data_IF_236704871752
#
_entry.id   IF_236704871752
#
_cell.length_a   1.000
_cell.length_b   1.000
_cell.length_c   1.000
_cell.angle_alpha   90.00
_cell.angle_beta   90.00
_cell.angle_gamma   90.00
#
_symmetry.space_group_name_H-M   'P 1'
#
loop_
_entity.id
_entity.type
_entity.pdbx_description
1 polymer ?
#
# COMPACT_ATOMS: atom_id res chain seq x y z
N UNK A 1 66.49 -44.69 47.60
CA UNK A 1 65.26 -43.89 47.39
C UNK A 1 65.17 -43.50 46.72
N UNK A 2 63.94 -43.22 45.67
CA UNK A 2 63.24 -42.37 44.24
C UNK A 2 62.18 -41.73 44.35
N UNK A 3 62.64 -40.61 44.73
CA UNK A 3 61.03 -39.68 45.55
C UNK A 3 60.56 -39.32 44.16
N UNK A 4 59.72 -39.81 43.51
CA UNK A 4 58.56 -39.28 42.43
C UNK A 4 57.71 -38.03 43.23
N UNK A 5 58.16 -36.52 42.58
CA UNK A 5 57.18 -36.01 42.81
C UNK A 5 56.10 -35.87 41.97
N UNK A 6 54.57 -35.95 41.78
CA UNK A 6 53.48 -35.71 41.23
C UNK A 6 53.52 -34.15 40.82
N UNK A 7 53.92 -33.74 40.08
CA UNK A 7 52.75 -32.28 40.01
C UNK A 7 51.57 -32.25 38.98
N UNK A 8 50.78 -31.78 39.74
CA UNK A 8 49.20 -31.46 39.73
C UNK A 8 49.01 -30.17 38.73
N UNK A 9 49.16 -29.94 36.98
CA UNK A 9 48.63 -29.29 36.12
C UNK A 9 47.24 -29.08 36.89
N UNK A 10 46.27 -28.04 37.02
CA UNK A 10 45.06 -27.41 37.24
C UNK A 10 45.29 -26.90 36.40
N UNK A 11 44.10 -27.26 35.16
CA UNK A 11 43.23 -26.60 34.44
C UNK A 11 42.43 -25.88 34.89
N UNK A 12 42.47 -24.44 34.52
CA UNK A 12 40.63 -23.81 34.52
C UNK A 12 39.90 -24.27 33.82
N UNK A 13 39.01 -24.38 33.96
CA UNK A 13 37.53 -24.59 33.33
C UNK A 13 36.64 -23.63 33.26
N UNK A 14 37.64 -22.85 32.27
CA UNK A 14 36.32 -21.58 31.64
C UNK A 14 35.06 -22.68 31.00
N UNK A 15 34.21 -22.12 32.19
CA UNK A 15 32.81 -22.03 31.57
C UNK A 15 32.32 -21.09 31.14
N UNK A 16 32.47 -20.90 29.49
CA UNK A 16 31.73 -20.37 29.01
C UNK A 16 29.93 -20.17 28.69
N UNK A 17 29.38 -19.54 29.71
CA UNK A 17 28.11 -19.02 29.65
C UNK A 17 27.94 -18.82 28.28
N UNK A 18 27.28 -19.54 27.91
CA UNK A 18 26.40 -18.87 26.64
C UNK A 18 25.20 -18.36 27.01
N UNK A 19 25.83 -16.72 27.00
CA UNK A 19 24.42 -15.79 26.90
C UNK A 19 23.40 -16.23 25.92
N UNK A 20 22.30 -16.97 25.94
CA UNK A 20 21.25 -16.64 25.38
C UNK A 20 20.90 -15.23 25.10
N UNK A 21 20.79 -14.53 23.98
CA UNK A 21 20.27 -13.41 23.43
C UNK A 21 18.88 -14.18 23.37
N UNK A 22 18.22 -13.65 24.41
CA UNK A 22 16.83 -13.70 23.89
C UNK A 22 16.55 -12.61 23.43
N UNK A 23 16.71 -12.58 21.68
CA UNK A 23 16.15 -11.53 21.06
C UNK A 23 14.45 -11.11 21.57
N UNK A 24 14.16 -10.10 22.12
CA UNK A 24 13.11 -9.68 22.68
C UNK A 24 12.53 -9.67 21.06
N UNK A 25 10.93 -10.24 21.17
CA UNK A 25 10.49 -9.98 19.76
C UNK A 25 10.26 -8.95 19.65
N UNK A 26 10.66 -8.37 18.34
CA UNK A 26 10.50 -6.92 17.60
C UNK A 26 8.85 -6.68 17.76
N UNK A 27 8.59 -5.72 18.45
CA UNK A 27 7.23 -5.32 18.12
C UNK A 27 6.91 -4.15 16.73
N UNK A 28 6.37 -4.62 16.02
CA UNK A 28 5.38 -3.71 15.41
C UNK A 28 4.45 -3.04 15.24
N UNK A 29 4.56 -1.58 15.17
CA UNK A 29 3.38 -0.77 16.13
C UNK A 29 2.95 0.09 15.01
N UNK A 30 1.82 0.88 14.50
CA UNK A 30 1.44 1.68 13.93
C UNK A 30 1.08 2.79 14.96
N UNK A 31 1.78 4.16 14.86
CA UNK A 31 1.22 5.32 15.63
C UNK A 31 0.67 6.36 14.93
N UNK A 32 -0.69 6.43 15.51
CA UNK A 32 -1.30 7.74 14.05
C UNK A 32 -1.19 9.18 15.15
N UNK A 33 -0.40 9.80 13.71
CA UNK A 33 0.22 10.92 14.01
C UNK A 33 -0.51 11.97 13.74
N UNK A 34 -1.48 11.62 12.34
CA UNK A 34 -2.65 12.70 12.14
C UNK A 34 -4.11 12.46 11.11
N UNK A 35 -4.89 12.82 10.85
CA UNK A 35 -6.32 12.29 10.34
C UNK A 35 -6.58 13.83 9.21
N UNK A 36 -6.96 13.23 8.13
CA UNK A 36 -7.14 14.04 7.02
C UNK A 36 -8.22 13.81 5.87
N UNK A 37 -8.30 14.51 5.54
CA UNK A 37 -10.10 14.18 4.78
C UNK A 37 -9.32 13.82 3.68
N UNK A 38 -10.05 12.38 3.37
CA UNK A 38 -10.46 11.64 2.11
C UNK A 38 -11.62 11.55 1.34
N UNK A 39 -11.88 11.47 0.03
CA UNK A 39 -12.86 11.24 -0.64
C UNK A 39 -14.16 9.99 -0.33
N UNK A 40 -14.49 10.20 -0.01
CA UNK A 40 -15.46 8.87 0.38
C UNK A 40 -16.02 8.12 -0.74
N UNK A 41 -15.98 8.83 -1.83
CA UNK A 41 -16.27 7.74 -2.81
C UNK A 41 -15.39 7.10 -3.69
N UNK A 42 -13.98 7.63 -3.39
CA UNK A 42 -12.79 6.78 -3.73
C UNK A 42 -12.95 5.23 -3.21
N UNK A 43 -12.43 4.53 -4.23
CA UNK A 43 -12.59 3.14 -4.15
C UNK A 43 -11.54 2.63 -4.31
N UNK A 44 -10.83 3.41 -3.39
CA UNK A 44 -9.12 3.24 -3.77
C UNK A 44 -8.24 1.93 -4.01
N UNK A 45 -7.76 1.70 -4.81
CA UNK A 45 -6.67 0.48 -5.06
C UNK A 45 -5.48 0.93 -5.15
N UNK A 46 -4.45 2.27 -5.03
CA UNK A 46 -3.44 2.50 -5.06
C UNK A 46 -3.16 3.27 -4.37
N UNK A 47 -1.90 3.49 -3.90
CA UNK A 47 -1.41 4.93 -3.29
C UNK A 47 -0.18 4.73 -3.70
N UNK A 48 0.34 6.03 -3.58
CA UNK A 48 1.91 6.40 -4.57
C UNK A 48 2.04 7.69 -3.97
N UNK A 49 3.16 8.42 -3.05
CA UNK A 49 3.20 9.46 -2.99
C UNK A 49 5.22 10.16 -3.95
N UNK A 50 4.42 10.88 -4.18
CA UNK A 50 5.65 11.46 -5.73
C UNK A 50 5.89 12.95 -5.48
N UNK A 51 6.74 13.68 -5.17
CA UNK A 51 7.01 15.69 -5.28
C UNK A 51 6.31 15.76 -4.39
N UNK A 52 5.60 15.51 -3.23
CA UNK A 52 5.14 16.06 -2.21
C UNK A 52 2.85 15.99 -2.42
N UNK A 53 3.03 15.42 -3.38
CA UNK A 53 1.54 15.06 -3.95
C UNK A 53 0.86 13.09 -3.98
N UNK A 54 -0.15 12.43 -3.27
CA UNK A 54 -0.45 11.24 -3.59
C UNK A 54 -0.80 11.32 -4.91
N UNK A 55 -0.52 10.75 -5.41
CA UNK A 55 -1.30 9.43 -6.79
C UNK A 55 -2.54 8.56 -6.24
N UNK A 56 -3.44 8.64 -6.79
CA UNK A 56 -4.53 7.11 -5.86
C UNK A 56 -5.28 6.67 -7.09
N UNK A 57 -5.21 5.37 -7.49
CA UNK A 57 -6.10 5.08 -8.33
C UNK A 57 -7.50 4.67 -7.65
N UNK A 58 -8.77 4.73 -8.38
CA UNK A 58 -10.03 4.30 -7.84
C UNK A 58 -10.57 3.25 -8.72
N UNK A 59 -10.72 2.30 -7.99
CA UNK A 59 -11.50 0.95 -9.20
C UNK A 59 -12.88 1.49 -9.11
N UNK A 60 -13.43 0.34 -9.41
CA UNK A 60 -15.10 0.09 -9.96
C UNK A 60 -15.38 0.19 -11.35
N UNK A 61 -16.30 -0.60 -11.91
CA UNK A 61 -15.92 -0.43 -13.66
C UNK A 61 -17.48 0.91 -13.77
N UNK A 62 -16.76 1.62 -14.84
CA UNK A 62 -17.58 3.27 -15.03
C UNK A 62 -17.52 4.01 -13.88
N UNK A 63 -16.06 3.94 -12.99
CA UNK A 63 -16.15 4.61 -11.89
C UNK A 63 -14.41 4.71 -12.08
N UNK A 64 -13.66 4.02 -12.19
CA UNK A 64 -12.42 3.95 -12.35
C UNK A 64 -11.38 5.14 -12.35
N UNK A 65 -10.67 6.08 -11.90
CA UNK A 65 -9.60 6.92 -12.30
C UNK A 65 -8.67 6.93 -11.73
N UNK A 66 -7.47 7.87 -12.04
CA UNK A 66 -6.03 8.24 -11.80
C UNK A 66 -6.26 10.04 -11.40
N UNK A 67 -6.05 10.04 -10.37
CA UNK A 67 -5.97 11.42 -9.31
C UNK A 67 -4.58 11.70 -8.61
N UNK A 68 -4.14 12.89 -8.94
CA UNK A 68 -3.24 13.84 -8.19
C UNK A 68 -3.99 14.28 -7.06
N UNK A 69 -3.97 14.36 -5.33
CA UNK A 69 -4.70 14.54 -4.21
C UNK A 69 -3.39 15.54 -3.85
N UNK A 70 -3.79 16.34 -3.18
CA UNK A 70 -3.14 17.28 -2.19
C UNK A 70 -3.13 16.54 -0.72
N UNK A 71 -1.94 15.32 -0.27
CA UNK A 71 -2.24 15.10 0.83
C UNK A 71 -2.60 15.82 2.09
N UNK A 72 -2.56 17.09 2.36
CA UNK A 72 -2.99 17.11 3.66
C UNK A 72 -4.39 18.06 4.01
N UNK A 73 -5.13 18.20 2.57
CA UNK A 73 -6.64 18.32 2.71
C UNK A 73 -7.42 17.56 2.17
N UNK A 74 -6.83 16.67 1.23
CA UNK A 74 -7.49 15.41 0.39
C UNK A 74 -8.14 15.97 -0.54
N UNK A 75 -7.79 17.13 -0.80
CA UNK A 75 -8.31 17.40 -2.52
C UNK A 75 -7.73 17.12 -3.73
N UNK A 76 -8.58 16.61 -4.31
CA UNK A 76 -8.12 16.23 -5.45
C UNK A 76 -8.11 17.39 -6.56
N UNK A 77 -6.61 17.51 -7.11
CA UNK A 77 -5.74 18.32 -7.70
C UNK A 77 -6.03 18.55 -9.14
N UNK A 78 -6.38 17.08 -9.59
CA UNK A 78 -6.43 16.85 -10.83
C UNK A 78 -6.79 15.38 -11.27
N UNK A 79 -7.78 14.80 -11.86
CA UNK A 79 -7.96 13.61 -12.40
C UNK A 79 -8.38 13.01 -13.99
N UNK A 80 -8.14 11.90 -13.91
CA UNK A 80 -8.50 11.61 -15.52
C UNK A 80 -9.08 10.44 -15.29
N UNK A 81 -10.75 10.23 -15.57
CA UNK A 81 -11.60 8.77 -15.80
C UNK A 81 -10.90 7.69 -16.56
N UNK A 82 -11.19 6.81 -16.25
CA UNK A 82 -10.67 5.61 -17.09
C UNK A 82 -12.08 5.38 -17.99
N UNK A 83 -12.01 4.37 -19.10
CA UNK A 83 -13.09 3.62 -20.03
C UNK A 83 -14.14 2.57 -18.44
N UNK A 84 -15.48 3.02 -19.20
CA UNK A 84 -16.51 2.37 -18.16
C UNK A 84 -16.17 0.67 -18.25
N UNK A 85 -15.35 0.08 -19.15
CA UNK A 85 -14.63 -1.63 -18.88
C UNK A 85 -13.39 -1.46 -18.25
N UNK A 86 -13.20 -0.87 -18.18
CA UNK A 86 -11.83 -1.19 -16.80
C UNK A 86 -12.34 -0.46 -15.32
N UNK A 87 -11.19 -1.60 -14.48
CA UNK A 87 -11.55 -1.70 -13.07
C UNK A 87 -9.51 -1.24 -13.26
N UNK A 88 -9.48 0.26 -12.43
CA UNK A 88 -8.28 -0.09 -12.07
C UNK A 88 -7.69 -0.61 -11.05
N UNK A 89 -6.37 -0.86 -10.71
CA UNK A 89 -5.40 -1.11 -9.52
C UNK A 89 -4.73 -0.20 -9.36
N UNK A 90 -3.70 -1.09 -8.23
CA UNK A 90 -2.40 -0.40 -8.10
C UNK A 90 -1.62 -0.02 -8.91
N UNK A 91 -1.08 1.15 -8.61
CA UNK A 91 -0.05 1.79 -9.40
C UNK A 91 1.46 1.97 -8.36
N UNK A 92 2.20 2.93 -8.98
CA UNK A 92 3.56 2.95 -8.87
C UNK A 92 4.32 3.98 -9.66
N UNK A 93 4.55 4.88 -9.21
CA UNK A 93 5.85 5.72 -10.21
C UNK A 93 7.28 5.06 -10.51
N UNK A 94 7.10 5.34 -12.18
CA UNK A 94 8.55 4.76 -12.39
C UNK A 94 9.20 6.00 -13.72
N UNK A 95 10.15 6.54 -13.07
CA UNK A 95 10.80 7.78 -13.66
C UNK A 95 9.62 8.61 -13.70
N UNK A 96 9.23 9.15 -14.69
CA UNK A 96 8.63 10.27 -15.25
C UNK A 96 7.49 9.72 -15.96
N UNK A 97 6.72 8.67 -15.38
CA UNK A 97 5.46 8.16 -15.48
C UNK A 97 4.72 7.21 -14.05
N UNK A 98 3.28 6.85 -14.45
CA UNK A 98 2.65 6.13 -13.62
C UNK A 98 1.92 4.53 -14.64
N UNK A 99 2.57 3.72 -13.59
CA UNK A 99 2.08 2.74 -14.02
C UNK A 99 0.92 2.16 -13.09
N UNK A 100 0.17 2.01 -14.21
CA UNK A 100 -1.47 1.62 -12.90
C UNK A 100 -2.02 0.29 -13.77
N UNK A 101 -2.19 -0.84 -12.98
CA UNK A 101 -2.26 -1.75 -13.32
C UNK A 101 -3.99 -1.87 -13.42
N UNK A 102 -4.69 -2.86 -14.06
CA UNK A 102 -5.97 -3.51 -14.55
C UNK A 102 -6.51 -4.74 -14.07
N UNK A 103 -7.62 -4.41 -12.81
CA UNK A 103 -8.02 -5.72 -11.97
C UNK A 103 -7.91 -8.03 -13.34
N UNK A 104 -8.75 -7.82 -14.44
CA UNK A 104 -8.76 -8.68 -14.88
C UNK A 104 -8.66 -8.26 -16.55
N UNK A 105 -8.15 -7.11 -16.89
CA UNK A 105 -8.10 -6.76 -18.69
C UNK A 105 -6.63 -6.73 -19.14
N UNK A 106 -5.79 -7.29 -17.91
CA UNK A 106 -4.57 -8.29 -18.26
C UNK A 106 -3.73 -6.84 -19.08
N UNK A 107 -3.82 -5.43 -18.53
CA UNK A 107 -3.00 -4.46 -19.23
C UNK A 107 -2.84 -3.90 -18.21
N UNK A 108 -1.53 -3.36 -18.37
CA UNK A 108 -1.18 -1.80 -17.41
C UNK A 108 -0.42 -1.18 -18.60
N UNK A 109 -1.70 0.50 -17.93
CA UNK A 109 -1.41 1.33 -18.55
C UNK A 109 -0.23 2.43 -18.03
N UNK A 110 0.58 2.87 -19.09
CA UNK A 110 1.57 3.96 -18.79
C UNK A 110 0.71 5.23 -19.09
N UNK A 111 1.14 6.51 -18.20
CA UNK A 111 0.56 7.41 -17.65
C UNK A 111 1.89 8.38 -17.76
N UNK A 112 1.92 9.53 -18.31
CA UNK A 112 2.63 10.76 -18.38
C UNK A 112 1.98 10.89 -16.66
N UNK A 113 3.01 11.72 -15.88
CA UNK A 113 2.41 12.43 -14.53
C UNK A 113 2.52 12.95 -14.76
N UNK A 114 2.97 14.15 -15.58
CA UNK A 114 2.62 16.02 -16.13
C UNK A 114 1.12 16.12 -16.39
N UNK A 115 0.51 15.24 -17.04
CA UNK A 115 -0.45 15.65 -17.67
C UNK A 115 -1.90 14.40 -17.57
N UNK A 116 -0.96 13.02 -16.86
CA UNK A 116 -1.86 12.09 -16.65
C UNK A 116 -2.27 11.22 -17.95
N UNK A 117 -2.13 11.56 -19.34
CA UNK A 117 -2.39 10.92 -20.64
C UNK A 117 -1.34 9.66 -20.77
N UNK A 118 -2.60 8.93 -21.01
CA UNK A 118 -1.83 7.21 -21.40
C UNK A 118 -0.89 7.26 -22.57
N UNK A 119 0.32 7.06 -22.57
CA UNK A 119 1.54 7.61 -23.46
C UNK A 119 1.83 5.89 -23.79
N UNK A 120 1.82 5.02 -23.40
CA UNK A 120 1.77 3.25 -23.32
C UNK A 120 1.39 2.40 -22.71
N UNK A 121 1.06 1.30 -23.26
CA UNK A 121 0.87 0.10 -22.07
C UNK A 121 1.62 -1.53 -21.93
N UNK A 122 1.64 -2.10 -20.96
CA UNK A 122 2.18 -3.63 -20.68
C UNK A 122 1.02 -4.61 -20.92
N UNK A 123 1.66 -5.43 -21.69
CA UNK A 123 0.19 -6.76 -21.18
C UNK A 123 0.82 -7.87 -20.54
N UNK A 124 0.28 -8.17 -19.52
CA UNK A 124 0.62 -9.60 -18.76
C UNK A 124 -0.61 -10.15 -18.54
N UNK A 125 -0.77 -11.29 -17.95
CA UNK A 125 -1.73 -12.78 -17.45
C UNK A 125 -2.14 -12.60 -16.38
N UNK A 126 -3.34 -12.97 -15.92
CA UNK A 126 -3.94 -12.85 -15.19
C UNK A 126 -4.64 -11.38 -14.05
N UNK A 127 -4.77 -11.72 -12.93
CA UNK A 127 -4.95 -10.33 -12.35
C UNK A 127 -4.53 -10.02 -11.73
N UNK A 128 -4.33 -8.21 -11.72
CA UNK A 128 -2.95 -7.28 -11.40
C UNK A 128 -3.96 -6.75 -9.96
N UNK A 129 -3.28 -6.77 -8.64
CA UNK A 129 -3.75 -6.11 -7.50
C UNK A 129 -2.93 -4.87 -7.00
N UNK A 130 -2.24 -5.21 -6.36
CA UNK A 130 -1.09 -4.34 -6.37
C UNK A 130 0.30 -4.10 -6.70
N UNK A 131 1.58 -2.63 -7.36
CA UNK A 131 2.38 -2.48 -7.95
C UNK A 131 3.08 -1.50 -6.71
N UNK A 132 4.39 -2.02 -6.60
CA UNK A 132 5.35 -1.01 -5.91
C UNK A 132 6.69 -0.85 -7.17
N UNK A 133 7.56 -0.11 -6.85
CA UNK A 133 8.76 -0.08 -7.84
C UNK A 133 10.13 0.10 -6.28
N UNK A 134 11.15 -0.99 -6.58
CA UNK A 134 12.27 -0.89 -5.33
C UNK A 134 13.09 -0.44 -5.76
N UNK A 135 13.30 0.34 -6.82
CA UNK A 135 14.49 1.35 -7.14
C UNK A 135 15.47 0.55 -8.16
N UNK A 136 14.67 -0.62 -8.45
CA UNK A 136 15.35 -1.73 -9.75
C UNK A 136 14.37 -2.62 -10.56
N UNK A 137 13.31 -2.59 -9.67
CA UNK A 137 12.42 -3.64 -10.61
C UNK A 137 11.21 -3.21 -9.59
N UNK A 138 9.95 -3.85 -10.76
CA UNK A 138 8.27 -3.77 -10.15
C UNK A 138 8.50 -4.96 -9.35
N UNK A 139 7.25 -4.70 -8.33
CA UNK A 139 6.85 -5.71 -7.53
C UNK A 139 5.30 -5.80 -7.54
N UNK A 140 4.54 -6.69 -8.20
CA UNK A 140 4.03 -6.92 -8.16
C UNK A 140 2.41 -8.46 -7.80
N UNK A 141 1.73 -7.69 -7.20
CA UNK A 141 0.32 -8.68 -6.68
C UNK A 141 -0.26 -9.11 -7.08
N UNK A 142 -1.32 -9.98 -6.75
CA UNK A 142 -2.69 -10.84 -7.73
C UNK A 142 -3.56 -11.66 -6.83
N UNK A 143 -3.73 -11.06 -5.76
CA UNK A 143 -4.55 -11.12 -4.42
C UNK A 143 -4.01 -12.87 -4.44
N UNK A 144 -2.84 -13.74 -4.79
CA UNK A 144 -2.35 -14.51 -3.88
C UNK A 144 -1.15 -14.66 -3.09
N UNK A 145 -0.64 -15.75 -2.73
CA UNK A 145 0.94 -15.26 -2.01
C UNK A 145 1.93 -15.26 -3.22
N UNK A 146 1.64 -15.46 -4.09
CA UNK A 146 2.46 -14.73 -5.36
C UNK A 146 3.22 -13.77 -5.83
N UNK A 147 4.22 -13.42 -5.79
CA UNK A 147 4.82 -11.89 -6.34
C UNK A 147 5.27 -12.29 -7.15
N UNK A 148 5.06 -11.62 -8.43
CA UNK A 148 6.07 -11.54 -9.54
C UNK A 148 7.12 -10.59 -9.79
N UNK A 149 8.37 -10.65 -9.66
CA UNK A 149 9.24 -9.39 -9.74
C UNK A 149 9.72 -9.29 -11.18
N UNK A 150 9.43 -7.84 -11.68
CA UNK A 150 9.09 -7.74 -13.31
C UNK A 150 10.72 -6.68 -13.33
N UNK A 151 10.23 -6.36 -14.97
CA UNK A 151 11.57 -5.99 -15.27
C UNK A 151 10.90 -4.71 -15.46
N UNK A 152 11.40 -3.28 -15.20
CA UNK A 152 10.26 -1.64 -15.33
C UNK A 152 10.44 -1.41 -17.02
N UNK A 153 11.31 -1.62 -17.54
CA UNK A 153 11.16 -1.51 -19.06
C UNK A 153 10.12 -1.96 -19.67
N UNK A 154 10.01 -3.92 -19.97
CA UNK A 154 9.73 -4.79 -20.63
C UNK A 154 8.12 -5.20 -20.18
N UNK A 155 7.97 -4.96 -19.05
CA UNK A 155 7.51 -5.48 -17.81
C UNK A 155 7.09 -7.25 -18.05
N UNK A 156 8.70 -7.53 -18.65
CA UNK A 156 8.59 -9.15 -18.14
C UNK A 156 8.32 -9.86 -17.02
N UNK A 157 7.90 -10.75 -16.21
CA UNK A 157 8.62 -11.28 -15.31
C UNK A 157 10.06 -12.39 -15.24
N UNK A 158 10.49 -11.60 -14.57
CA UNK A 158 12.40 -12.21 -14.24
C UNK A 158 11.93 -13.37 -12.87
N UNK A 159 11.41 -13.30 -11.86
CA UNK A 159 10.89 -14.16 -10.95
C UNK A 159 9.47 -14.22 -10.28
N UNK A 160 9.22 -15.14 -9.94
CA UNK A 160 7.90 -15.33 -8.68
C UNK A 160 8.67 -15.48 -7.51
N UNK A 161 8.28 -14.86 -6.50
CA UNK A 161 8.57 -15.15 -4.94
C UNK A 161 6.95 -16.00 -4.05
N UNK A 162 7.22 -16.38 -3.09
CA UNK A 162 6.19 -17.05 -2.43
C UNK A 162 6.21 -16.12 -1.10
N UNK A 163 5.62 -15.17 -0.72
CA UNK A 163 5.62 -14.47 0.56
C UNK A 163 4.71 -15.94 1.62
N UNK A 164 5.48 -15.92 3.07
CA UNK A 164 5.36 -16.97 3.97
C UNK A 164 5.02 -16.83 5.29
N UNK A 165 4.62 -16.84 6.40
CA UNK A 165 5.00 -16.86 7.85
C UNK A 165 6.15 -17.43 7.50
N UNK A 166 6.70 -17.12 9.44
CA UNK A 166 8.05 -18.02 9.85
C UNK A 166 7.89 -19.60 10.13
N UNK A 167 6.86 -19.75 9.97
CA UNK A 167 6.33 -21.69 9.93
C UNK A 167 6.01 -22.27 8.57
N UNK A 168 5.98 -21.46 8.17
CA UNK A 168 6.46 -21.28 5.99
C UNK A 168 4.64 -21.51 5.60
N UNK A 169 3.76 -21.01 6.01
CA UNK A 169 2.54 -21.26 5.84
C UNK A 169 2.21 -19.64 4.84
N UNK A 170 1.90 -20.14 3.55
CA UNK A 170 1.69 -19.45 2.44
C UNK A 170 0.41 -17.54 3.06
N UNK A 171 1.02 -16.90 3.35
CA UNK A 171 -0.09 -15.58 3.38
C UNK A 171 -0.22 -15.33 2.29
N UNK A 172 -2.21 -15.10 2.31
CA UNK A 172 -2.62 -14.91 0.71
C UNK A 172 -3.50 -13.63 0.76
N UNK A 173 -4.17 -13.32 -0.15
CA UNK A 173 -4.72 -12.08 -0.21
C UNK A 173 -3.61 -10.43 -0.08
N UNK A 174 -2.86 -10.87 -0.61
CA UNK A 174 -1.62 -9.88 -1.10
C UNK A 174 -2.21 -8.73 -1.89
N UNK A 175 -2.67 -7.46 -1.43
CA UNK A 175 -3.59 -6.76 -2.37
C UNK A 175 -2.24 -5.35 -2.42
N UNK A 176 -2.51 -3.80 -2.01
CA UNK A 176 -2.00 -2.73 -2.17
C UNK A 176 -0.21 -2.89 -1.93
N UNK A 177 0.69 -2.35 -2.37
CA UNK A 177 1.97 -2.57 -2.24
C UNK A 177 2.66 -1.13 -2.37
N UNK A 178 3.94 -0.95 -0.97
CA UNK A 178 4.36 0.19 -0.60
C UNK A 178 5.80 -0.96 -0.96
N UNK A 179 7.11 -0.05 -1.83
CA UNK A 179 8.13 -0.39 -1.80
C UNK A 179 9.12 0.53 -0.92
N UNK A 180 9.55 0.08 0.00
CA UNK A 180 10.76 1.00 0.81
C UNK A 180 12.27 0.45 0.98
N UNK A 181 12.94 1.25 0.86
CA UNK A 181 14.72 0.76 0.98
C UNK A 181 15.07 1.03 2.32
N UNK A 182 15.83 0.32 2.92
CA UNK A 182 16.31 -0.03 4.03
C UNK A 182 17.82 -0.33 4.15
N UNK A 183 17.92 -0.07 4.58
CA UNK A 183 19.73 -0.09 4.87
C UNK A 183 20.07 -1.99 4.87
N UNK A 184 19.08 -2.74 5.08
CA UNK A 184 19.15 -4.24 5.41
C UNK A 184 18.97 -4.56 3.18
N UNK A 185 19.03 -3.29 2.89
CA UNK A 185 17.82 -3.26 1.36
C UNK A 185 16.55 -2.89 1.07
N UNK A 186 15.99 -3.73 -0.68
CA UNK A 186 13.92 -3.38 -0.48
C UNK A 186 13.42 -4.57 0.46
N UNK A 187 12.64 -3.63 1.04
CA UNK A 187 11.52 -4.09 1.91
C UNK A 187 10.07 -3.48 0.70
N UNK A 188 9.18 -4.55 0.96
CA UNK A 188 7.44 -4.49 0.61
C UNK A 188 6.51 -4.41 1.80
N UNK A 189 5.80 -3.14 2.10
CA UNK A 189 4.78 -3.06 3.06
C UNK A 189 3.49 -3.52 2.13
N UNK A 190 2.82 -4.43 2.25
CA UNK A 190 1.07 -5.15 1.75
C UNK A 190 0.37 -4.76 2.36
N UNK A 191 -1.20 -4.62 2.00
CA UNK A 191 -2.56 -5.05 2.45
C UNK A 191 -2.89 -6.24 2.42
N UNK A 192 -3.28 -6.96 3.07
CA UNK A 192 -4.12 -7.92 3.04
C UNK A 192 -5.43 -7.41 3.40
N UNK A 193 -6.17 -8.09 1.10
CA UNK A 193 -7.50 -7.61 1.26
C UNK A 193 -8.31 -8.23 2.72
N UNK A 194 -9.48 -7.51 3.17
CA UNK A 194 -10.01 -8.05 4.32
C UNK A 194 -9.52 -8.66 5.10
N UNK A 195 -8.54 -7.76 5.33
CA UNK A 195 -7.39 -8.03 6.57
C UNK A 195 -7.48 -6.40 7.23
N UNK A 196 -7.58 -6.10 8.37
CA UNK A 196 -6.73 -4.66 8.85
C UNK A 196 -4.96 -4.81 9.21
N UNK A 197 -4.52 -5.98 8.37
CA UNK A 197 -3.15 -5.52 8.78
C UNK A 197 -2.61 -5.08 7.74
N UNK A 198 -1.30 -5.09 7.97
CA UNK A 198 -0.13 -3.88 7.07
C UNK A 198 0.94 -5.34 7.12
N UNK A 199 1.59 -6.27 6.44
CA UNK A 199 2.80 -7.27 6.56
C UNK A 199 4.31 -6.01 6.01
N UNK A 200 4.92 -6.86 6.25
CA UNK A 200 6.61 -5.81 5.63
C UNK A 200 6.82 -7.72 5.74
N UNK A 201 7.50 -7.75 4.33
CA UNK A 201 8.28 -8.75 3.88
C UNK A 201 9.56 -8.45 3.13
N UNK A 202 10.50 -9.18 2.65
CA UNK A 202 11.89 -9.14 1.79
C UNK A 202 11.34 -9.99 0.42
N UNK A 203 11.13 -9.07 -0.48
CA UNK A 203 10.67 -9.32 -1.76
C UNK A 203 12.41 -10.10 -2.73
N UNK A 204 13.03 -10.43 -2.01
CA UNK A 204 14.52 -11.52 -2.58
C UNK A 204 13.93 -12.65 -1.82
N UNK A 205 12.95 -13.10 -1.14
CA UNK A 205 13.25 -14.56 -0.79
C UNK A 205 11.22 -14.55 -0.14
N UNK A 206 10.57 -13.46 -0.03
CA UNK A 206 9.42 -13.90 0.29
C UNK A 206 8.88 -13.82 1.96
N UNK A 207 10.39 -13.81 2.73
CA UNK A 207 9.99 -14.12 4.28
C UNK A 207 8.65 -12.80 4.61
N UNK A 208 8.15 -12.94 5.48
CA UNK A 208 8.05 -12.08 6.42
C UNK A 208 8.65 -11.65 7.68
N UNK A 209 8.92 -10.65 7.66
CA UNK A 209 9.68 -9.32 8.51
C UNK A 209 8.76 -8.93 9.99
N UNK A 210 7.64 -8.54 9.60
CA UNK A 210 6.62 -7.83 10.04
C UNK A 210 5.19 -7.84 10.02
N UNK A 211 4.34 -7.65 10.72
CA UNK A 211 3.05 -7.16 10.71
C UNK A 211 2.62 -6.34 11.74
N UNK A 212 1.50 -5.33 10.92
CA UNK A 212 1.05 -4.29 11.66
C UNK A 212 -0.33 -4.50 11.84
N UNK A 213 -0.73 -4.13 12.87
CA UNK A 213 -2.28 -4.12 13.32
C UNK A 213 -3.20 -2.71 13.04
N UNK A 214 -3.52 -2.16 12.07
CA UNK A 214 -3.97 -1.08 11.69
C UNK A 214 -6.06 -1.17 12.14
N UNK A 215 -5.96 -1.97 12.88
CA UNK A 215 -7.59 -2.29 13.49
C UNK A 215 -8.16 -0.93 13.96
N UNK A 216 -7.64 -0.47 14.53
CA UNK A 216 -7.72 0.65 15.38
C UNK A 216 -8.04 1.92 14.91
N UNK A 217 -7.49 2.15 13.49
CA UNK A 217 -8.13 3.09 12.63
C UNK A 217 -8.68 2.38 11.65
N UNK A 218 -9.14 1.30 11.04
CA UNK A 218 -9.76 0.23 10.04
C UNK A 218 -11.14 0.36 10.82
N UNK A 219 -11.70 0.34 12.55
CA UNK A 219 -12.78 0.79 12.70
C UNK A 219 -13.64 1.75 12.90
N UNK A 220 -12.92 3.09 12.79
CA UNK A 220 -13.01 3.98 12.70
C UNK A 220 -13.90 4.25 11.20
N UNK A 221 -13.90 3.83 9.99
CA UNK A 221 -13.90 3.64 8.78
C UNK A 221 -14.92 2.52 8.45
N UNK A 222 -15.44 1.51 9.37
CA UNK A 222 -16.04 0.25 8.73
C UNK A 222 -17.34 0.15 8.69
N UNK A 223 -18.00 1.38 7.57
CA UNK A 223 -19.55 1.41 6.85
C UNK A 223 -19.59 0.60 6.30
N UNK A 224 -18.90 -0.17 5.61
CA UNK A 224 -19.81 -1.25 4.62
C UNK A 224 -18.68 -2.44 4.36
N UNK A 225 -19.15 -3.44 4.33
CA UNK A 225 -18.23 -4.58 3.74
C UNK A 225 -17.31 -4.40 3.03
N UNK A 226 -17.31 -3.83 1.91
CA UNK A 226 -15.86 -3.11 0.95
C UNK A 226 -15.18 -2.11 1.37
N UNK A 227 -15.59 -1.56 2.66
CA UNK A 227 -14.96 -0.45 3.05
C UNK A 227 -13.53 -1.09 3.89
N UNK A 228 -12.32 -1.67 3.33
CA UNK A 228 -11.55 -1.78 4.09
C UNK A 228 -10.08 -1.15 3.31
N UNK A 229 -9.36 -1.74 4.60
CA UNK A 229 -7.81 -0.88 4.45
C UNK A 229 -7.42 -1.52 2.88
N UNK A 230 -6.91 -0.23 2.26
CA UNK A 230 -6.03 -0.41 1.23
C UNK A 230 -5.76 1.24 0.65
N UNK A 231 -4.25 0.88 0.35
CA UNK A 231 -3.72 2.14 -0.03
C UNK A 231 -2.79 2.29 0.90
N UNK A 232 -1.24 2.08 0.87
CA UNK A 232 0.31 2.75 1.53
C UNK A 232 0.93 3.04 0.51
N UNK A 233 1.21 5.07 1.21
CA UNK A 233 2.54 5.39 0.12
C UNK A 233 3.38 5.87 1.51
N UNK A 234 4.68 5.91 1.35
CA UNK A 234 5.76 6.47 1.86
C UNK A 234 5.79 7.61 2.12
N UNK A 235 6.03 8.43 3.00
CA UNK A 235 5.98 9.96 3.36
C UNK A 235 7.55 10.23 3.37
N UNK A 236 8.29 9.91 4.79
CA UNK A 236 9.19 9.98 4.82
C UNK A 236 9.82 8.86 5.91
N UNK A 237 11.30 8.39 5.97
CA UNK A 237 11.53 7.42 7.39
C UNK A 237 10.95 6.84 7.53
N UNK A 238 9.91 6.92 8.40
CA UNK A 238 9.11 5.59 9.02
C UNK A 238 7.50 6.64 8.39
N UNK A 239 7.53 7.68 8.07
CA UNK A 239 5.83 7.95 8.20
C UNK A 239 5.19 7.50 6.79
N UNK A 240 3.91 7.42 6.95
CA UNK A 240 3.49 6.56 5.90
C UNK A 240 2.03 6.80 5.93
N UNK A 241 0.87 7.46 4.70
CA UNK A 241 0.00 7.92 4.76
C UNK A 241 -0.74 6.26 3.97
N UNK A 242 -1.63 5.87 4.77
CA UNK A 242 -2.96 4.76 4.81
C UNK A 242 -3.92 5.33 4.73
N UNK A 243 -5.10 4.70 3.84
CA UNK A 243 -6.50 4.75 4.01
C UNK A 243 -7.22 3.76 3.34
N UNK A 244 -8.63 3.75 3.04
CA UNK A 244 -8.85 2.23 2.25
C UNK A 244 -10.39 2.97 1.87
N UNK A 245 -10.57 1.88 1.04
CA UNK A 245 -12.04 1.83 0.00
C UNK A 245 -12.82 2.61 0.22
N UNK A 246 -13.14 3.85 0.14
CA UNK A 246 -14.55 4.67 1.08
C UNK A 246 -13.95 5.04 2.26
N UNK A 247 -13.25 4.86 2.38
CA UNK A 247 -12.96 6.00 3.59
C UNK A 247 -13.37 7.50 3.84
N UNK A 248 -13.67 7.95 4.89
CA UNK A 248 -13.28 9.48 4.60
C UNK A 248 -12.34 9.82 4.89
N UNK A 249 -11.84 9.13 5.46
CA UNK A 249 -10.05 9.36 6.15
C UNK A 249 -8.96 8.98 5.40
N UNK A 250 -8.06 9.87 5.51
CA UNK A 250 -6.72 8.88 4.93
C UNK A 250 -6.06 9.48 6.73
N UNK A 251 -4.45 8.48 6.66
CA UNK A 251 -4.16 9.11 8.21
C UNK A 251 -2.39 9.00 8.01
N UNK A 252 -1.73 9.86 8.72
CA UNK A 252 -0.80 9.99 8.24
C UNK A 252 0.21 9.01 9.85
N UNK A 253 0.48 7.98 9.39
CA UNK A 253 1.15 6.86 11.01
C UNK A 253 2.83 6.67 10.75
N UNK A 254 2.95 6.62 11.96
CA UNK A 254 4.37 6.13 11.81
C UNK A 254 4.23 4.82 12.28
N UNK A 255 4.85 3.78 11.33
CA UNK A 255 5.46 2.49 11.33
C UNK A 255 6.58 2.28 12.27
N UNK A 256 7.04 1.91 13.40
CA UNK A 256 7.89 1.33 13.93
C UNK A 256 8.56 0.08 13.49
N UNK A 257 9.79 0.27 14.23
CA UNK A 257 11.13 -0.79 14.06
C UNK A 257 10.89 -1.24 12.58
N UNK A 258 11.02 -0.61 11.31
CA UNK A 258 11.08 -0.45 10.25
C UNK A 258 12.51 0.19 9.54
N UNK A 259 13.64 -0.71 10.44
CA UNK A 259 15.18 -0.20 10.36
C UNK A 259 15.69 0.39 9.96
N UNK A 260 16.17 1.74 9.26
CA UNK A 260 16.78 2.25 8.43
C UNK A 260 16.08 2.63 7.10
N UNK A 261 14.96 2.92 7.12
CA UNK A 261 14.17 3.51 5.66
C UNK A 261 15.55 4.90 5.88
N UNK A 262 15.93 4.92 4.71
CA UNK A 262 16.41 5.94 4.38
C UNK A 262 15.52 7.13 3.95
N UNK A 263 15.44 7.94 4.61
CA UNK A 263 15.02 9.78 4.32
C UNK A 263 14.93 9.27 2.46
N UNK A 264 13.26 9.29 1.58
CA UNK A 264 13.24 9.29 0.13
C UNK A 264 13.98 9.45 -0.20
N UNK A 265 14.71 8.98 -1.15
CA UNK A 265 15.44 9.48 -2.74
C UNK A 265 14.71 9.57 -3.01
N UNK A 266 14.18 10.25 -3.23
CA UNK A 266 12.91 11.02 -4.51
C UNK A 266 14.31 10.91 -5.61
N UNK A 267 14.28 9.65 -6.73
CA UNK A 267 14.60 9.35 -7.89
C UNK A 267 14.62 10.47 -8.57
N UNK A 268 15.72 11.87 -8.78
CA UNK A 268 14.94 12.80 -9.54
C UNK A 268 13.98 13.86 -8.96
N UNK A 269 14.58 14.71 -8.13
CA UNK A 269 14.25 15.81 -8.17
C UNK A 269 13.79 16.82 -7.07
N UNK A 270 14.20 16.30 -5.84
CA UNK A 270 13.36 17.12 -5.03
C UNK A 270 14.17 17.92 -4.35
N UNK A 271 13.58 19.14 -4.84
CA UNK A 271 14.40 20.70 -4.31
C UNK A 271 14.27 20.81 -2.89
N UNK A 272 15.54 20.65 -2.06
CA UNK A 272 15.70 21.53 -0.78
C UNK A 272 15.35 22.50 -0.62
N UNK A 273 14.53 23.21 -0.66
CA UNK A 273 13.79 24.30 0.02
C UNK A 273 13.74 24.49 1.64
N UNK A 274 15.13 24.72 2.43
CA UNK A 274 15.24 25.12 3.63
C UNK A 274 15.44 26.56 3.79
N UNK A 275 13.87 27.05 3.92
CA UNK A 275 13.92 28.63 4.48
C UNK A 275 12.78 28.44 5.22
N UNK A 276 13.56 28.56 7.13
CA UNK A 276 12.07 29.02 8.08
C UNK A 276 11.68 30.53 7.88
N UNK A 277 11.03 30.61 6.93
CA UNK A 277 10.68 31.92 7.09
C UNK A 277 8.62 32.53 8.42
N UNK A 278 9.49 33.05 9.41
CA UNK A 278 9.06 33.60 10.13
C UNK A 278 6.95 34.41 10.10
N UNK A 279 6.22 33.16 10.71
CA UNK A 279 4.70 33.64 10.87
C UNK A 279 4.10 35.07 11.09
N UNK A 280 3.92 35.78 10.00
CA UNK A 280 2.47 36.82 10.09
C UNK A 280 0.91 36.50 10.39
N UNK A 281 0.69 36.63 11.90
CA UNK A 281 -0.71 36.10 12.02
C UNK A 281 -1.26 37.70 11.30
N UNK A 282 -2.38 37.16 10.51
CA UNK A 282 -3.41 38.02 9.67
C UNK A 282 -4.80 37.48 10.08
N UNK A 283 -5.44 38.54 11.04
CA UNK A 283 -7.13 37.72 11.23
C UNK A 283 -7.95 37.77 10.32
N UNK A 284 -8.26 36.72 9.51
CA UNK A 284 -9.23 36.65 8.89
C UNK A 284 -10.78 36.63 9.39
N UNK A 285 -11.37 37.69 8.91
CA UNK A 285 -13.10 38.24 8.83
C UNK A 285 -13.51 37.48 8.53
N UNK A 286 -14.75 36.99 9.11
CA UNK A 286 -15.65 36.14 9.07
C UNK A 286 -16.91 36.60 7.98
N UNK A 287 -17.25 36.08 7.04
CA UNK A 287 -18.15 36.03 5.89
C UNK A 287 -18.91 35.21 5.80
N UNK A 288 -20.22 35.62 6.49
CA UNK A 288 -21.35 34.12 6.25
C UNK A 288 -22.25 34.21 5.35
N UNK A 289 -22.06 33.30 4.52
CA UNK A 289 -22.84 33.17 3.26
C UNK A 289 -24.30 32.19 3.48
N UNK A 290 -24.92 32.74 3.40
CA UNK A 290 -26.45 31.58 3.60
C UNK A 290 -26.58 31.46 2.63
N UNK A 291 -26.48 30.14 1.92
CA UNK A 291 -26.67 29.25 0.86
C UNK A 291 -28.40 28.58 1.22
N UNK A 292 -28.98 28.09 0.42
CA UNK A 292 -30.49 28.11 0.50
C UNK A 292 -30.93 26.63 -0.11
N UNK A 293 -32.13 26.02 0.77
CA UNK A 293 -32.32 24.68 1.43
C UNK A 293 -32.52 23.83 0.11
N UNK A 294 -33.09 24.22 -1.25
CA UNK A 294 -33.50 23.21 -2.42
C UNK A 294 -32.47 22.50 -2.89
N UNK A 295 -31.00 22.73 -3.10
CA UNK A 295 -30.01 22.26 -3.75
C UNK A 295 -29.81 20.79 -2.98
N UNK A 296 -29.77 21.05 -1.69
CA UNK A 296 -29.61 19.83 -0.62
C UNK A 296 -30.42 18.58 -0.83
N UNK A 297 -31.89 18.77 -1.67
CA UNK A 297 -32.65 17.80 -1.32
C UNK A 297 -32.67 16.91 -2.99
N UNK A 298 -31.78 18.00 -4.10
CA UNK A 298 -31.71 17.61 -5.40
C UNK A 298 -30.55 16.25 -4.90
N UNK A 299 -29.53 16.41 -4.48
CA UNK A 299 -28.32 16.00 -4.18
C UNK A 299 -28.51 15.02 -3.95
N UNK A 300 -29.30 14.59 -2.40
CA UNK A 300 -29.62 13.32 -1.65
C UNK A 300 -30.04 12.03 -2.65
N UNK A 301 -30.95 13.09 -3.83
CA UNK A 301 -31.70 11.77 -4.25
C UNK A 301 -30.98 11.15 -5.69
N UNK A 302 -30.58 11.93 -6.16
CA UNK A 302 -29.49 11.41 -7.34
C UNK A 302 -28.22 10.80 -6.41
N UNK A 303 -28.00 10.69 -5.28
CA UNK A 303 -26.71 9.84 -4.58
C UNK A 303 -27.56 8.73 -4.41
N UNK A 304 -28.68 9.06 -3.53
CA UNK A 304 -29.26 7.27 -3.15
C UNK A 304 -29.73 6.34 -4.70
N UNK A 305 -29.92 6.87 -5.38
CA UNK A 305 -29.78 6.27 -6.93
C UNK A 305 -28.79 5.59 -7.20
N UNK A 306 -27.95 6.47 -7.02
CA UNK A 306 -26.46 6.03 -8.04
C UNK A 306 -26.03 4.89 -7.06
N UNK A 307 -26.41 4.87 -5.17
CA UNK A 307 -26.06 3.96 -4.32
C UNK A 307 -26.61 2.53 -4.36
N UNK A 308 -27.62 2.46 -4.93
CA UNK A 308 -28.61 1.47 -4.97
C UNK A 308 -28.18 0.76 -6.70
N UNK A 309 -27.51 1.40 -7.27
CA UNK A 309 -26.86 0.55 -8.62
C UNK A 309 -25.67 0.32 -8.17
N UNK A 310 -24.92 0.55 -7.56
CA UNK A 310 -23.46 0.26 -6.93
C UNK A 310 -23.37 -0.41 -6.45
N UNK A 311 -24.81 -1.12 -5.24
CA UNK A 311 -25.02 -2.12 -4.44
C UNK A 311 -25.27 -3.06 -5.23
N UNK A 312 -26.08 -3.42 -6.44
CA UNK A 312 -26.62 -4.03 -7.16
C UNK A 312 -25.62 -4.79 -7.92
N UNK A 313 -24.32 -3.83 -8.51
CA UNK A 313 -23.31 -4.09 -9.12
C UNK A 313 -22.88 -5.15 -8.25
N UNK A 314 -22.19 -4.61 -7.09
CA UNK A 314 -21.22 -5.19 -6.59
C UNK A 314 -22.11 -6.52 -5.64
N UNK A 315 -22.63 -6.67 -5.50
CA UNK A 315 -23.66 -7.72 -4.78
C UNK A 315 -23.76 -9.04 -6.59
N UNK A 316 -23.65 -8.76 -7.38
CA UNK A 316 -24.20 -9.28 -8.61
C UNK A 316 -22.22 -10.15 -8.94
N UNK A 317 -21.47 -9.21 -8.45
CA UNK A 317 -20.41 -9.58 -9.07
C UNK A 317 -19.69 -10.60 -7.22
N UNK A 318 -19.82 -10.10 -6.03
CA UNK A 318 -20.00 -11.39 -4.99
C UNK A 318 -20.63 -12.97 -5.51
N UNK A 319 -21.70 -12.64 -5.87
CA UNK A 319 -22.66 -14.30 -6.56
C UNK A 319 -21.81 -14.55 -7.46
N UNK A 320 -20.78 -13.55 -8.35
CA UNK A 320 -20.26 -14.33 -9.43
C UNK A 320 -18.97 -15.26 -8.80
N UNK A 321 -18.46 -14.58 -7.62
CA UNK A 321 -17.57 -15.27 -6.71
C UNK A 321 -17.29 -16.32 -6.25
N UNK A 322 -18.80 -16.40 -5.61
CA UNK A 322 -19.29 -17.63 -5.52
C UNK A 322 -20.30 -19.07 -6.13
N UNK A 323 -20.65 -18.71 -7.23
CA UNK A 323 -20.82 -19.23 -8.61
C UNK A 323 -19.38 -20.17 -9.33
N UNK A 324 -18.52 -20.04 -8.98
CA UNK A 324 -17.69 -20.57 -9.34
C UNK A 324 -17.52 -22.40 -8.72
N UNK A 325 -18.04 -23.09 -9.83
CA UNK A 325 -18.08 -24.44 -9.03
C UNK A 325 -16.64 -25.05 -8.50
N UNK A 326 -17.08 -25.56 -7.32
CA UNK A 326 -16.01 -26.47 -6.58
C UNK A 326 -14.99 -27.87 -7.76
N UNK A 327 -15.59 -27.68 -8.65
CA UNK A 327 -15.08 -28.90 -9.42
C UNK A 327 -13.41 -28.20 -10.47
N UNK A 328 -13.64 -26.52 -10.43
CA UNK A 328 -12.13 -26.05 -10.63
C UNK A 328 -11.15 -25.59 -9.97
N UNK A 329 -11.74 -25.89 -8.53
CA UNK A 329 -10.40 -25.72 -7.40
C UNK A 329 -10.03 -26.92 -7.11
N UNK A 330 -9.72 -28.16 -7.99
CA UNK A 330 -8.84 -29.52 -7.93
C UNK A 330 -8.38 -29.49 -9.57
N UNK A 331 -7.17 -28.64 -9.94
CA UNK A 331 -6.82 -29.05 -10.57
C UNK A 331 -5.24 -28.55 -10.47
N UNK A 332 -3.97 -28.90 -9.68
CA UNK A 332 -3.09 -28.76 -9.61
C UNK A 332 -2.31 -29.50 -8.51
N UNK A 333 -1.81 -30.91 -8.86
CA UNK A 333 -1.06 -31.52 -7.70
C UNK A 333 0.15 -31.26 -8.75
#
# INVERSE_FOLDING_TARGET
>A
MATLIFLSILFPIFTAESASNYDTPVEYEIVLLSEHYHDNEAFTQGLEMHNGSIYESTGLYGSSSLREVDPWSGQVIRSVSLNETIFSEGITVYNDTIIMLTWKSEVAYVFDIKNLTIVSSFSYQGEGWGICYDGKYLIMSNGTSSISIRDPNSFNVLRVVTVTDELGNRINKINELECVTTEEGPRVLANIWQDDRIILFDPSNGSLLGDFDASSISEKNSNGINNVLNGIAHHNSSEFWITGKNWSSMYLVSMTNISGVEEGNCFTGCGQNNNPTSIAIIPVLLMTITFSLPFLFMYRKTRDVKNQQIDETNNRHDELLDAVPASQKRGGD
#
